data_IF_345750181314
#
_entry.id   IF_345750181314
#
_cell.length_a   1.000
_cell.length_b   1.000
_cell.length_c   1.000
_cell.angle_alpha   90.00
_cell.angle_beta   90.00
_cell.angle_gamma   90.00
#
_symmetry.space_group_name_H-M   'P 1'
#
loop_
_entity.id
_entity.type
_entity.pdbx_description
1 polymer ?
#
# COMPACT_ATOMS: atom_id res chain seq x y z
N UNK A 1 58.60 22.57 35.24
CA UNK A 1 58.57 21.04 34.39
C UNK A 1 56.90 20.27 35.73
N UNK A 2 56.03 19.94 34.80
CA UNK A 2 55.57 19.52 33.88
C UNK A 2 54.26 19.83 33.18
N UNK A 3 53.71 20.10 32.17
CA UNK A 3 52.54 20.15 31.25
C UNK A 3 51.64 19.16 31.44
N UNK A 4 50.45 19.03 32.11
CA UNK A 4 50.08 17.82 32.02
C UNK A 4 48.73 17.92 30.94
N UNK A 5 48.48 17.42 29.39
CA UNK A 5 48.15 17.61 28.66
C UNK A 5 46.64 16.11 28.69
N UNK A 6 45.37 16.86 29.02
CA UNK A 6 44.49 15.96 29.10
C UNK A 6 44.05 15.75 27.29
N UNK A 7 44.56 14.86 27.15
CA UNK A 7 43.96 13.81 25.68
C UNK A 7 42.64 14.43 25.30
N UNK A 8 42.93 14.48 23.81
CA UNK A 8 41.79 15.20 22.88
C UNK A 8 41.17 13.29 22.95
N UNK A 9 39.70 13.34 22.77
CA UNK A 9 38.61 12.33 22.52
C UNK A 9 38.15 12.41 21.43
N UNK A 10 38.80 11.83 20.42
CA UNK A 10 37.92 11.61 19.23
C UNK A 10 36.57 10.42 19.58
N UNK A 11 35.44 10.80 18.50
CA UNK A 11 34.37 9.66 17.89
C UNK A 11 33.10 10.16 18.93
N UNK A 12 32.29 10.55 17.69
CA UNK A 12 31.12 10.27 17.78
C UNK A 12 30.26 11.34 16.37
N UNK A 13 30.67 10.79 15.42
CA UNK A 13 30.55 10.53 14.06
C UNK A 13 28.98 10.07 13.70
N UNK A 14 27.86 10.50 14.10
CA UNK A 14 26.74 9.95 13.86
C UNK A 14 26.31 10.01 12.15
N UNK A 15 26.35 8.71 11.98
CA UNK A 15 25.89 7.91 10.66
C UNK A 15 24.55 7.93 10.61
N UNK A 16 24.22 8.93 10.30
CA UNK A 16 22.75 9.14 9.80
C UNK A 16 22.66 7.83 8.77
N UNK A 17 22.53 6.64 8.89
CA UNK A 17 22.19 5.67 7.73
C UNK A 17 20.78 6.48 6.92
N UNK A 18 20.74 6.96 5.81
CA UNK A 18 19.87 7.17 4.53
C UNK A 18 19.76 6.41 4.09
N UNK A 19 18.62 5.41 4.14
CA UNK A 19 18.11 4.27 3.42
C UNK A 19 17.39 4.69 2.50
N UNK A 20 18.66 4.48 1.29
CA UNK A 20 18.05 4.76 0.06
C UNK A 20 17.51 3.91 -0.59
N UNK A 21 16.05 3.71 -0.57
CA UNK A 21 15.39 2.83 -1.00
C UNK A 21 15.75 2.97 -2.45
N UNK A 22 16.39 1.35 -3.01
CA UNK A 22 16.75 1.27 -4.14
C UNK A 22 14.83 1.33 -4.93
N UNK A 23 15.15 2.10 -6.06
CA UNK A 23 14.34 2.35 -7.25
C UNK A 23 13.82 1.57 -8.10
N UNK A 24 13.25 0.29 -8.31
CA UNK A 24 13.06 -0.69 -9.02
C UNK A 24 11.67 -1.17 -8.66
N UNK A 25 10.65 -1.53 -9.49
CA UNK A 25 9.03 -1.91 -9.42
C UNK A 25 9.23 -3.47 -8.14
N UNK A 26 8.89 -2.62 -7.07
CA UNK A 26 8.54 -3.28 -6.27
C UNK A 26 7.86 -4.90 -6.15
N UNK A 27 8.28 -6.62 -6.32
CA UNK A 27 6.93 -7.11 -6.31
C UNK A 27 6.97 -7.96 -4.95
N UNK A 28 5.76 -7.59 -4.59
CA UNK A 28 5.65 -8.12 -2.86
C UNK A 28 4.47 -8.53 -3.19
N UNK A 29 4.95 -10.01 -2.44
CA UNK A 29 3.70 -11.09 -2.51
C UNK A 29 2.98 -11.56 -3.88
N UNK A 30 4.04 -10.96 -5.29
CA UNK A 30 3.44 -11.52 -6.62
C UNK A 30 2.74 -10.45 -7.28
N UNK A 31 2.38 -9.11 -6.48
CA UNK A 31 1.90 -8.03 -6.55
C UNK A 31 3.27 -6.73 -7.56
N UNK A 32 3.03 -6.33 -8.57
CA UNK A 32 3.82 -5.37 -8.58
C UNK A 32 3.33 -3.92 -8.15
N UNK A 33 4.50 -3.31 -7.14
CA UNK A 33 3.83 -1.87 -6.91
C UNK A 33 4.78 -0.91 -7.90
N UNK A 34 3.94 0.20 -7.49
CA UNK A 34 4.90 1.55 -8.17
C UNK A 34 6.18 1.80 -8.06
N UNK A 35 7.34 1.77 -8.64
CA UNK A 35 8.68 2.45 -7.76
C UNK A 35 8.47 3.90 -6.93
N UNK A 36 8.77 3.44 -6.08
CA UNK A 36 9.12 4.36 -4.80
C UNK A 36 7.62 4.34 -3.51
N UNK A 37 7.36 3.01 -3.77
CA UNK A 37 6.25 2.85 -2.80
C UNK A 37 6.62 2.47 -1.59
N UNK A 38 6.08 3.39 -0.36
CA UNK A 38 6.53 3.28 0.73
C UNK A 38 5.49 2.10 1.91
N UNK A 39 6.14 1.13 2.44
CA UNK A 39 5.63 0.36 3.05
C UNK A 39 4.89 1.07 4.55
N UNK A 40 3.78 1.11 4.69
CA UNK A 40 2.87 1.85 5.42
C UNK A 40 2.38 0.82 6.74
N UNK A 41 2.41 -0.78 6.27
CA UNK A 41 1.61 -1.82 7.13
C UNK A 41 1.90 -3.16 6.58
N UNK A 42 1.18 -4.03 7.09
CA UNK A 42 0.70 -5.37 6.51
C UNK A 42 0.28 -5.42 5.13
N UNK A 43 0.89 -5.70 4.41
CA UNK A 43 0.32 -5.43 2.84
C UNK A 43 -0.18 -4.18 2.45
N UNK A 44 0.02 -3.12 2.99
CA UNK A 44 -0.32 -1.49 3.07
C UNK A 44 0.65 -0.94 2.25
N UNK A 45 0.96 -0.18 1.28
CA UNK A 45 2.14 0.73 0.93
C UNK A 45 1.36 1.68 0.26
N UNK A 46 2.14 3.06 0.20
CA UNK A 46 1.61 4.32 -0.21
C UNK A 46 2.42 4.72 -1.68
N UNK A 47 1.58 4.79 -2.55
CA UNK A 47 2.24 5.25 -3.47
C UNK A 47 2.91 7.00 -3.35
N UNK A 48 3.77 6.88 -4.03
CA UNK A 48 4.30 8.30 -4.27
C UNK A 48 3.98 9.25 -5.10
N UNK A 49 2.72 8.62 -6.26
CA UNK A 49 2.29 9.22 -7.18
C UNK A 49 0.74 9.28 -6.98
N UNK A 50 0.31 10.44 -7.90
CA UNK A 50 -1.47 10.71 -7.31
C UNK A 50 -2.02 9.40 -8.00
N UNK A 51 -3.45 9.36 -7.85
CA UNK A 51 -4.36 8.30 -7.60
C UNK A 51 -4.46 8.24 -9.49
N UNK A 52 -4.47 8.82 -10.40
CA UNK A 52 -4.44 8.54 -11.87
C UNK A 52 -3.41 8.49 -12.32
N UNK A 53 -1.68 8.93 -12.20
CA UNK A 53 -0.67 8.11 -11.99
C UNK A 53 -0.90 6.96 -12.00
N UNK A 54 -1.19 6.69 -10.35
CA UNK A 54 -0.91 4.97 -10.01
C UNK A 54 -1.82 3.92 -10.54
N UNK A 55 -3.05 4.95 -11.18
CA UNK A 55 -3.86 4.04 -12.06
C UNK A 55 -3.85 3.17 -13.94
N UNK A 56 -2.74 4.55 -14.00
CA UNK A 56 -1.98 4.52 -15.36
C UNK A 56 -0.85 3.49 -15.28
N UNK A 57 -0.28 3.25 -14.42
CA UNK A 57 1.20 2.33 -14.09
C UNK A 57 0.41 1.37 -13.63
N UNK A 58 -0.91 0.83 -13.23
CA UNK A 58 -1.67 -0.70 -12.90
C UNK A 58 -2.13 -0.64 -14.40
N UNK A 59 -2.39 0.51 -15.15
CA UNK A 59 -3.09 -0.26 -16.62
C UNK A 59 -1.94 -0.64 -17.38
N UNK A 60 -0.66 -0.47 -17.16
CA UNK A 60 0.65 -1.05 -18.29
C UNK A 60 1.43 -1.99 -17.71
N UNK A 61 0.63 -2.49 -16.01
CA UNK A 61 1.62 -3.84 -15.90
C UNK A 61 0.19 -4.68 -15.50
N UNK A 62 -1.36 -4.50 -14.88
CA UNK A 62 -2.48 -5.08 -15.14
C UNK A 62 -3.15 -4.94 -16.42
N UNK A 63 -3.46 -5.41 -17.22
CA UNK A 63 -4.50 -5.02 -18.10
C UNK A 63 -6.45 -5.14 -18.23
N UNK A 64 -6.71 -3.94 -18.36
CA UNK A 64 -8.11 -3.72 -18.01
C UNK A 64 -9.14 -5.18 -18.43
N UNK A 65 -8.16 -5.98 -19.88
CA UNK A 65 -8.87 -7.08 -20.22
C UNK A 65 -8.92 -8.57 -19.20
N UNK A 66 -7.75 -8.61 -18.67
CA UNK A 66 -7.32 -9.59 -18.00
C UNK A 66 -7.55 -9.61 -16.33
N UNK A 67 -7.85 -7.78 -15.76
CA UNK A 67 -7.89 -7.63 -14.55
C UNK A 67 -8.85 -6.67 -14.31
N UNK A 68 -10.02 -6.89 -14.48
CA UNK A 68 -11.15 -6.55 -14.44
C UNK A 68 -11.09 -5.40 -12.95
N UNK A 69 -11.69 -4.13 -12.78
CA UNK A 69 -11.92 -3.24 -12.02
C UNK A 69 -12.87 -2.59 -12.04
N UNK A 70 -13.47 -2.69 -10.71
CA UNK A 70 -14.67 -2.20 -9.93
C UNK A 70 -13.84 -0.83 -9.19
N UNK A 71 -14.75 -0.28 -9.39
CA UNK A 71 -14.52 1.58 -8.54
C UNK A 71 -15.47 1.32 -7.06
N UNK A 72 -14.97 1.09 -5.78
CA UNK A 72 -15.35 1.15 -4.74
C UNK A 72 -15.53 2.22 -4.20
N UNK A 73 -17.19 2.93 -4.64
CA UNK A 73 -18.34 4.03 -4.36
C UNK A 73 -18.51 3.78 -3.11
N UNK A 74 -18.21 4.22 -2.09
CA UNK A 74 -18.63 4.41 -0.74
C UNK A 74 -18.83 5.41 -0.02
N UNK A 75 -17.72 6.40 -0.45
CA UNK A 75 -17.49 7.74 0.86
C UNK A 75 -17.46 9.18 -0.47
N UNK A 76 -17.72 10.13 -0.26
CA UNK A 76 -17.78 11.42 -0.97
C UNK A 76 -16.00 11.89 -0.78
N UNK A 77 -15.54 12.14 -1.67
CA UNK A 77 -14.36 12.41 -1.41
C UNK A 77 -13.65 11.44 -1.63
N UNK A 78 -13.79 10.25 -0.92
CA UNK A 78 -12.29 9.29 -1.80
C UNK A 78 -12.52 8.52 -2.58
N UNK A 79 -11.77 8.62 -3.43
CA UNK A 79 -11.62 7.52 -4.90
C UNK A 79 -10.97 6.40 -4.15
N UNK A 80 -11.65 5.44 -4.73
CA UNK A 80 -11.39 3.72 -4.75
C UNK A 80 -11.34 3.18 -5.79
N UNK A 81 -10.30 2.04 -6.01
CA UNK A 81 -10.52 1.09 -6.83
C UNK A 81 -9.88 -0.09 -6.55
N UNK A 82 -10.99 -1.34 -6.97
CA UNK A 82 -10.30 -2.75 -6.80
C UNK A 82 -9.99 -3.07 -8.10
N UNK A 83 -8.76 -3.51 -8.11
CA UNK A 83 -8.03 -4.48 -9.24
C UNK A 83 -8.42 -5.95 -8.66
N UNK A 84 -8.92 -6.93 -9.61
CA UNK A 84 -9.30 -8.24 -8.93
C UNK A 84 -8.31 -8.99 -10.23
N UNK A 85 -7.71 -9.90 -9.54
CA UNK A 85 -6.38 -11.14 -10.07
C UNK A 85 -7.61 -12.51 -10.49
N UNK A 86 -8.07 -12.54 -11.66
CA UNK A 86 -8.63 -14.11 -11.70
C UNK A 86 -7.85 -14.84 -11.81
N UNK A 87 -6.63 -14.76 -11.72
CA UNK A 87 -5.87 -16.14 -11.81
C UNK A 87 -5.83 -16.61 -9.91
N UNK A 88 -5.93 -15.73 -8.91
CA UNK A 88 -6.23 -15.91 -7.71
C UNK A 88 -4.49 -16.73 -7.48
N UNK A 89 -3.59 -16.54 -7.84
CA UNK A 89 -2.27 -16.93 -7.90
C UNK A 89 -1.54 -15.53 -7.19
N UNK A 90 -0.71 -16.18 -5.96
CA UNK A 90 0.12 -14.99 -5.17
C UNK A 90 -1.11 -13.90 -4.23
N UNK A 91 -1.66 -13.11 -4.96
CA UNK A 91 -2.72 -12.69 -4.46
C UNK A 91 -4.02 -12.46 -4.96
N UNK A 92 -5.24 -12.22 -4.35
CA UNK A 92 -6.40 -12.16 -4.67
C UNK A 92 -7.01 -11.02 -5.26
N UNK A 93 -6.08 -9.67 -5.34
CA UNK A 93 -6.56 -8.49 -5.88
C UNK A 93 -5.26 -7.26 -5.31
N UNK A 94 -5.82 -5.84 -5.90
CA UNK A 94 -5.50 -4.87 -5.05
C UNK A 94 -6.53 -3.58 -4.81
N UNK A 95 -6.33 -3.23 -3.68
CA UNK A 95 -7.18 -2.04 -3.62
C UNK A 95 -6.37 -1.10 -3.20
N UNK A 96 -6.61 0.61 -4.31
CA UNK A 96 -6.62 1.41 -4.61
C UNK A 96 -7.35 2.50 -3.78
N UNK A 97 -7.10 3.56 -2.80
CA UNK A 97 -7.38 4.10 -2.22
C UNK A 97 -7.07 5.87 -2.41
N UNK A 98 -7.60 7.06 -2.40
CA UNK A 98 -7.27 7.93 -2.30
C UNK A 98 -7.93 9.02 -1.63
N UNK A 99 -7.20 9.13 -0.58
CA UNK A 99 -7.59 10.03 0.59
C UNK A 99 -6.31 11.21 1.24
N UNK A 100 -6.91 12.27 1.37
CA UNK A 100 -6.51 13.39 2.10
C UNK A 100 -5.07 13.49 1.23
N UNK A 101 -5.02 13.31 -0.16
CA UNK A 101 -3.79 13.70 -1.29
C UNK A 101 -2.98 12.31 -0.92
N UNK A 102 -3.40 11.37 0.19
CA UNK A 102 -2.43 10.47 0.05
C UNK A 102 -3.17 8.96 -0.55
N UNK A 103 -2.37 8.42 -1.79
CA UNK A 103 -2.91 6.60 -2.47
C UNK A 103 -2.07 6.17 -1.90
N UNK A 104 -3.37 5.19 -1.14
CA UNK A 104 -3.01 3.73 -0.36
C UNK A 104 -3.37 2.59 -1.14
N UNK A 105 -1.92 1.57 -1.40
CA UNK A 105 -2.46 0.43 -1.88
C UNK A 105 -2.40 -0.37 -0.89
N UNK A 106 -3.33 -1.27 -1.01
CA UNK A 106 -3.86 -2.82 -0.48
C UNK A 106 -3.75 -3.90 -1.08
N UNK A 107 -2.55 -4.70 -0.76
CA UNK A 107 -2.69 -6.14 -1.45
C UNK A 107 -3.35 -7.17 -0.62
N UNK A 108 -4.41 -7.99 -1.80
CA UNK A 108 -5.59 -8.50 -1.14
C UNK A 108 -4.81 -9.98 -1.11
N UNK A 109 -4.49 -10.43 0.21
CA UNK A 109 -3.69 -12.08 -0.02
C UNK A 109 -4.73 -12.98 -0.63
N UNK A 110 -4.68 -14.22 -1.39
CA UNK A 110 -5.08 -15.08 -1.72
C UNK A 110 -5.62 -15.89 -0.51
N UNK A 111 -5.75 -15.91 0.71
CA UNK A 111 -6.33 -17.07 1.86
C UNK A 111 -7.12 -15.71 2.19
N UNK A 112 -7.61 -14.46 1.86
CA UNK A 112 -8.57 -14.02 2.56
C UNK A 112 -9.21 -12.93 1.62
N UNK A 113 -10.14 -13.74 0.64
CA UNK A 113 -11.37 -13.99 0.05
C UNK A 113 -12.17 -13.47 0.93
N UNK A 114 -12.24 -12.03 1.63
CA UNK A 114 -12.89 -11.61 2.58
C UNK A 114 -14.19 -12.64 2.02
N UNK A 115 -14.88 -13.44 3.10
CA UNK A 115 -16.39 -13.72 2.85
C UNK A 115 -17.35 -12.06 3.52
N UNK A 116 -18.10 -12.38 2.34
CA UNK A 116 -18.85 -11.40 2.33
C UNK A 116 -19.28 -10.57 3.67
N UNK A 117 -18.59 -9.28 4.33
CA UNK A 117 -19.14 -8.74 5.17
C UNK A 117 -20.92 -8.21 5.02
N UNK A 118 -21.64 -9.35 5.66
CA UNK A 118 -23.00 -9.29 6.01
C UNK A 118 -23.10 -8.15 6.45
N UNK A 119 -23.65 -7.18 5.88
CA UNK A 119 -24.09 -5.40 6.54
C UNK A 119 -24.92 -6.41 7.56
N UNK A 120 -24.63 -6.17 8.66
CA UNK A 120 -25.23 -6.19 10.09
C UNK A 120 -26.54 -5.60 9.72
N UNK A 121 -27.62 -5.92 8.76
CA UNK A 121 -28.77 -4.68 9.35
C UNK A 121 -29.90 -5.82 10.09
N UNK A 122 -30.01 -5.60 11.09
CA UNK A 122 -30.69 -5.98 12.45
C UNK A 122 -32.45 -6.86 12.45
N UNK A 123 -31.99 -7.40 13.31
CA UNK A 123 -33.51 -8.24 13.53
C UNK A 123 -32.92 -7.59 15.49
N UNK A 124 -34.39 -7.38 15.74
CA UNK A 124 -35.62 -7.92 15.77
C UNK A 124 -36.83 -6.63 15.98
N UNK A 125 -37.57 -6.96 15.63
CA UNK A 125 -39.06 -6.30 16.46
C UNK A 125 -40.29 -7.16 16.25
N UNK A 126 -40.60 -7.82 17.56
CA UNK A 126 -42.00 -8.36 17.49
C UNK A 126 -43.05 -7.52 17.62
N UNK A 127 -43.99 -7.53 16.54
CA UNK A 127 -45.36 -7.24 16.91
C UNK A 127 -46.34 -6.93 15.21
N UNK A 128 -46.90 -8.08 15.73
CA UNK A 128 -48.74 -7.95 16.10
C UNK A 128 -49.07 -9.73 16.69
#
# INVERSE_FOLDING_TARGET
MRQHFYKARPLGAVMCALWVATAGAEVVSGAQLPDGSQKVGENRYRAPRDFEATLDYYRSVYSTSSYPRRQIVNQPGVKAVHISNPSGKNFAGLNIYEANEEVRIYIVPTQQAVKPMKKPEAKPAKKK
#
